data_IF_297125448957
#
_entry.id   IF_297125448957
#
_cell.length_a   1.000
_cell.length_b   1.000
_cell.length_c   1.000
_cell.angle_alpha   90.00
_cell.angle_beta   90.00
_cell.angle_gamma   90.00
#
_symmetry.space_group_name_H-M   'P 1'
#
loop_
_entity.id
_entity.type
_entity.pdbx_description
1 polymer ?
#
# COMPACT_ATOMS: atom_id res chain seq x y z
N UNK A 1 24.46 29.20 -40.97
CA UNK A 1 23.68 28.97 -41.71
C UNK A 1 22.62 28.17 -40.31
N UNK A 2 21.60 28.60 -39.53
CA UNK A 2 21.11 28.56 -38.76
C UNK A 2 19.55 27.90 -39.25
N UNK A 3 19.82 26.31 -38.72
CA UNK A 3 18.67 25.44 -39.32
C UNK A 3 17.13 25.76 -38.73
N UNK A 4 16.15 26.41 -39.13
CA UNK A 4 14.93 26.94 -38.64
C UNK A 4 14.54 25.34 -38.81
N UNK A 5 14.49 24.79 -37.47
CA UNK A 5 13.50 23.19 -37.29
C UNK A 5 12.02 24.12 -37.45
N UNK A 6 11.30 24.04 -38.81
CA UNK A 6 10.06 23.82 -38.79
C UNK A 6 9.42 23.26 -38.26
N UNK A 7 8.72 23.91 -36.72
CA UNK A 7 7.67 23.04 -36.35
C UNK A 7 6.10 22.29 -37.21
N UNK A 8 6.06 20.98 -37.83
CA UNK A 8 5.12 20.47 -38.27
C UNK A 8 3.65 20.62 -37.30
N UNK A 9 4.04 20.85 -36.43
CA UNK A 9 2.81 20.63 -35.51
C UNK A 9 2.01 21.76 -35.61
N UNK A 10 2.44 22.78 -35.66
CA UNK A 10 1.53 24.45 -35.99
C UNK A 10 2.06 24.53 -34.09
N UNK A 11 2.35 26.15 -34.01
CA UNK A 11 2.24 26.66 -32.67
C UNK A 11 1.22 26.27 -31.82
N UNK A 12 1.05 25.25 -30.99
CA UNK A 12 -0.23 25.70 -29.73
C UNK A 12 -0.14 27.17 -29.45
N UNK A 13 0.55 27.86 -29.18
CA UNK A 13 -0.14 29.06 -28.47
C UNK A 13 -0.36 30.65 -29.62
N UNK A 14 -0.49 29.83 -31.07
CA UNK A 14 -1.10 30.50 -32.52
C UNK A 14 -2.33 29.77 -32.39
N UNK A 15 -2.37 29.04 -31.95
CA UNK A 15 -3.89 28.21 -32.02
C UNK A 15 -5.04 28.20 -30.79
N UNK A 16 -4.23 28.45 -29.90
CA UNK A 16 -4.70 29.19 -28.22
C UNK A 16 -5.26 30.68 -28.70
N UNK A 17 -4.30 31.37 -29.33
CA UNK A 17 -4.42 32.62 -28.82
C UNK A 17 -3.67 33.11 -27.48
N UNK A 18 -2.86 32.20 -26.86
CA UNK A 18 -1.86 32.65 -25.73
C UNK A 18 -0.78 31.69 -25.46
N UNK A 19 0.21 32.00 -24.81
CA UNK A 19 0.74 31.23 -24.40
C UNK A 19 0.58 30.50 -23.02
N UNK A 20 0.29 29.12 -23.23
CA UNK A 20 -0.44 28.06 -22.96
C UNK A 20 0.68 27.44 -21.58
N UNK A 21 0.64 27.23 -20.21
CA UNK A 21 0.98 26.39 -19.12
C UNK A 21 1.08 25.23 -19.10
N UNK A 22 2.12 24.02 -19.33
CA UNK A 22 2.19 22.69 -18.99
C UNK A 22 0.77 22.40 -18.45
N UNK A 23 0.65 22.51 -17.42
CA UNK A 23 -0.58 22.31 -16.92
C UNK A 23 -2.09 22.82 -17.25
N UNK A 24 -1.95 23.74 -18.22
CA UNK A 24 -3.07 24.02 -19.76
C UNK A 24 -3.29 23.49 -20.46
N UNK A 25 -1.77 22.93 -21.01
CA UNK A 25 -1.83 21.96 -22.17
C UNK A 25 -2.46 20.54 -21.85
N UNK A 26 -2.13 20.00 -20.40
CA UNK A 26 -2.71 18.74 -19.74
C UNK A 26 -4.20 19.18 -19.55
N UNK A 27 -4.85 20.74 -19.37
CA UNK A 27 -6.53 20.18 -18.97
C UNK A 27 -6.73 20.13 -20.18
N UNK A 28 -6.33 21.01 -21.23
CA UNK A 28 -6.83 21.20 -22.88
C UNK A 28 -6.96 20.11 -23.49
N UNK A 29 -6.05 19.21 -23.42
CA UNK A 29 -5.73 18.08 -24.41
C UNK A 29 -7.15 17.12 -23.77
N UNK A 30 -7.01 16.67 -22.61
CA UNK A 30 -8.11 16.42 -21.79
C UNK A 30 -9.56 16.61 -22.02
N UNK A 31 -9.68 17.90 -21.90
CA UNK A 31 -11.18 18.98 -22.56
C UNK A 31 -11.52 18.47 -23.92
N UNK A 32 -10.64 18.82 -24.54
CA UNK A 32 -10.65 18.33 -26.12
C UNK A 32 -11.21 16.80 -26.45
N UNK A 33 -10.39 16.13 -26.14
CA UNK A 33 -10.46 15.04 -26.18
C UNK A 33 -11.68 14.17 -25.76
N UNK A 34 -11.67 13.77 -24.42
CA UNK A 34 -12.84 13.32 -23.66
C UNK A 34 -14.33 14.06 -23.90
N UNK A 35 -14.22 15.16 -23.52
CA UNK A 35 -15.18 16.53 -23.04
C UNK A 35 -15.44 17.41 -24.03
N UNK A 36 -15.18 17.30 -25.14
CA UNK A 36 -15.35 18.94 -26.20
C UNK A 36 -16.92 19.46 -25.95
N UNK A 37 -18.16 18.72 -25.48
CA UNK A 37 -19.55 19.40 -26.00
C UNK A 37 -20.09 19.06 -24.10
N UNK A 38 -19.07 18.64 -23.69
CA UNK A 38 -19.98 18.29 -21.73
C UNK A 38 -18.75 18.36 -21.29
N UNK A 39 -19.07 19.16 -19.73
CA UNK A 39 -18.26 18.74 -18.78
C UNK A 39 -18.49 18.05 -17.43
N UNK A 40 -17.94 17.85 -17.08
CA UNK A 40 -17.90 16.79 -15.67
C UNK A 40 -18.75 18.05 -14.71
N UNK A 41 -19.61 18.37 -13.89
CA UNK A 41 -20.07 19.11 -12.83
C UNK A 41 -19.92 18.61 -12.01
N UNK A 42 -19.81 17.08 -11.23
CA UNK A 42 -20.38 16.45 -10.37
C UNK A 42 -18.51 16.49 -9.51
N UNK A 43 -18.59 17.39 -8.43
CA UNK A 43 -17.48 16.79 -7.45
C UNK A 43 -18.09 16.08 -5.81
N UNK A 44 -19.67 16.23 -5.80
CA UNK A 44 -20.13 16.19 -4.38
C UNK A 44 -21.26 14.83 -4.72
N UNK A 45 -21.45 13.86 -3.90
CA UNK A 45 -22.97 12.86 -4.16
C UNK A 45 -24.13 13.47 -4.35
N UNK A 46 -24.34 13.43 -5.57
CA UNK A 46 -25.69 13.36 -6.09
C UNK A 46 -26.28 11.59 -6.06
N UNK A 47 -27.98 11.74 -5.36
CA UNK A 47 -28.66 10.78 -5.09
C UNK A 47 -28.72 10.48 -6.85
N UNK A 48 -28.50 8.76 -6.99
CA UNK A 48 -28.49 8.00 -8.32
C UNK A 48 -29.19 8.17 -9.78
N UNK A 49 -29.52 9.29 -9.61
CA UNK A 49 -30.47 9.84 -10.72
C UNK A 49 -30.52 10.60 -11.75
N UNK A 50 -29.27 10.93 -12.10
CA UNK A 50 -28.89 12.46 -13.21
C UNK A 50 -27.97 11.11 -14.23
N UNK A 51 -28.73 10.85 -15.43
CA UNK A 51 -28.03 10.04 -16.32
C UNK A 51 -26.30 10.01 -16.82
N UNK A 52 -25.69 9.05 -16.43
CA UNK A 52 -24.30 9.10 -17.03
C UNK A 52 -23.68 9.05 -18.05
N UNK A 53 -23.11 10.14 -17.90
CA UNK A 53 -22.32 10.11 -19.01
C UNK A 53 -21.71 9.08 -19.62
N UNK A 54 -21.33 8.78 -20.61
CA UNK A 54 -20.71 7.41 -21.27
C UNK A 54 -19.33 7.42 -20.55
N UNK A 55 -18.67 6.16 -20.51
CA UNK A 55 -17.43 6.14 -20.16
C UNK A 55 -16.67 6.82 -20.94
N UNK A 56 -15.79 7.71 -20.73
CA UNK A 56 -14.78 7.76 -21.85
C UNK A 56 -14.40 6.76 -22.76
N UNK A 57 -13.66 6.37 -23.72
CA UNK A 57 -13.26 5.10 -24.44
C UNK A 57 -11.44 5.67 -24.64
N UNK A 58 -11.17 4.64 -23.25
CA UNK A 58 -10.20 4.79 -22.63
C UNK A 58 -9.19 3.79 -23.80
N UNK A 59 -9.34 3.85 -24.95
CA UNK A 59 -8.31 3.76 -25.76
C UNK A 59 -6.78 4.02 -25.20
N UNK A 60 -5.59 3.55 -25.08
CA UNK A 60 -4.25 3.96 -24.82
C UNK A 60 -3.55 4.46 -26.28
N UNK A 61 -3.68 5.30 -26.49
CA UNK A 61 -3.01 5.68 -27.86
C UNK A 61 -1.55 5.90 -27.49
N UNK A 62 -0.41 5.94 -28.22
CA UNK A 62 0.73 5.89 -28.30
C UNK A 62 0.91 6.93 -29.01
N UNK A 63 1.04 8.43 -28.53
CA UNK A 63 1.28 9.76 -29.12
C UNK A 63 2.14 11.07 -28.35
N UNK A 64 2.40 11.76 -29.05
CA UNK A 64 2.92 13.22 -28.62
C UNK A 64 1.38 13.69 -27.92
N UNK A 65 1.18 13.94 -26.80
CA UNK A 65 0.17 15.06 -26.09
C UNK A 65 0.50 16.63 -27.35
N UNK A 66 1.60 17.40 -27.52
CA UNK A 66 1.21 18.26 -28.19
C UNK A 66 0.97 18.00 -29.64
N UNK A 67 1.88 17.13 -30.47
CA UNK A 67 1.28 17.01 -31.55
C UNK A 67 -0.34 16.53 -31.56
N UNK A 68 -1.23 15.60 -30.74
CA UNK A 68 -2.20 15.16 -30.61
C UNK A 68 -3.00 16.64 -29.95
N UNK A 69 -2.96 17.35 -29.18
CA UNK A 69 -3.79 18.47 -28.87
C UNK A 69 -3.47 19.53 -29.93
N UNK A 70 -2.66 19.88 -30.88
CA UNK A 70 -2.77 20.32 -32.25
C UNK A 70 -3.23 20.19 -32.90
N UNK A 71 -3.72 19.11 -33.52
CA UNK A 71 -4.93 18.59 -34.27
C UNK A 71 -6.21 18.78 -33.48
N UNK A 72 -6.38 18.44 -32.26
CA UNK A 72 -7.71 18.73 -31.75
C UNK A 72 -8.25 20.21 -31.42
N UNK A 73 -6.75 21.23 -31.07
CA UNK A 73 -7.15 22.69 -31.45
C UNK A 73 -7.95 22.81 -32.81
N UNK A 74 -7.10 22.51 -33.75
CA UNK A 74 -7.49 23.06 -35.35
C UNK A 74 -8.79 21.94 -35.47
N UNK A 75 -9.03 21.21 -34.87
CA UNK A 75 -10.61 20.36 -35.18
C UNK A 75 -11.52 21.30 -34.31
N UNK A 76 -11.26 21.35 -33.29
CA UNK A 76 -12.58 22.32 -32.66
C UNK A 76 -12.24 23.68 -32.07
N UNK A 77 -12.02 24.41 -33.43
CA UNK A 77 -11.44 25.75 -33.10
C UNK A 77 -12.82 26.44 -32.84
N UNK A 78 -14.58 26.22 -33.05
CA UNK A 78 -15.45 26.96 -32.52
C UNK A 78 -15.44 27.17 -31.11
N UNK A 79 -15.30 25.99 -30.24
CA UNK A 79 -15.35 26.07 -28.94
C UNK A 79 -13.97 26.49 -27.90
N UNK A 80 -13.11 26.72 -28.65
CA UNK A 80 -12.04 27.43 -27.79
C UNK A 80 -12.49 29.13 -27.21
N UNK A 81 -13.41 29.93 -27.99
CA UNK A 81 -13.36 31.43 -26.82
C UNK A 81 -14.42 30.79 -25.76
N UNK A 82 -15.28 29.55 -25.62
CA UNK A 82 -16.22 29.06 -24.89
C UNK A 82 -14.89 28.62 -24.09
N UNK A 83 -13.85 27.64 -24.26
CA UNK A 83 -13.44 27.08 -23.17
C UNK A 83 -12.00 28.22 -22.12
N UNK A 84 -11.47 29.12 -23.28
CA UNK A 84 -10.82 30.40 -22.55
C UNK A 84 -11.69 31.17 -21.15
N UNK A 85 -13.05 31.25 -21.63
CA UNK A 85 -13.60 32.11 -20.96
C UNK A 85 -14.61 31.34 -19.41
N UNK A 86 -14.74 29.87 -20.23
CA UNK A 86 -14.57 28.85 -18.76
C UNK A 86 -13.63 28.73 -18.22
N UNK A 87 -12.81 28.66 -18.12
CA UNK A 87 -11.76 28.16 -17.48
C UNK A 87 -11.39 28.70 -15.98
N UNK A 88 -11.30 27.88 -15.01
CA UNK A 88 -11.14 27.91 -13.32
C UNK A 88 -9.91 27.41 -12.94
N UNK A 89 -9.16 27.43 -13.11
CA UNK A 89 -7.77 26.57 -12.55
C UNK A 89 -7.55 27.19 -10.86
N UNK A 90 -7.33 26.68 -9.57
CA UNK A 90 -6.41 26.64 -9.00
C UNK A 90 -5.64 27.29 -8.96
N UNK A 91 -4.92 27.38 -7.85
CA UNK A 91 -3.44 28.27 -7.92
C UNK A 91 -2.67 26.96 -7.21
N UNK A 92 -1.18 26.67 -7.92
CA UNK A 92 -0.71 25.78 -7.73
C UNK A 92 -0.07 25.39 -6.12
N UNK A 93 -0.32 26.71 -5.33
CA UNK A 93 0.08 26.59 -3.93
C UNK A 93 -1.51 25.64 -3.04
N UNK A 94 -2.36 25.91 -3.22
CA UNK A 94 -3.65 24.61 -3.12
C UNK A 94 -2.94 23.47 -3.46
N UNK A 95 -2.01 22.81 -4.10
CA UNK A 95 -1.73 22.07 -3.98
C UNK A 95 -0.49 21.26 -3.61
N UNK A 96 -0.19 22.29 -2.18
CA UNK A 96 1.58 22.34 -1.76
C UNK A 96 1.36 20.82 -0.70
N UNK A 97 0.29 20.84 -0.55
CA UNK A 97 0.32 19.55 0.73
C UNK A 97 -0.05 18.00 -0.48
N UNK A 98 -0.07 18.29 -1.56
CA UNK A 98 -0.25 16.91 -2.36
C UNK A 98 1.49 17.09 -2.70
N UNK A 99 1.80 15.82 -1.84
CA UNK A 99 3.09 15.25 -2.57
C UNK A 99 3.47 14.21 -3.72
N UNK A 100 5.02 13.83 -4.16
CA UNK A 100 5.10 12.96 -5.17
C UNK A 100 4.64 11.69 -4.47
N UNK A 101 4.67 11.65 -3.21
CA UNK A 101 3.98 10.23 -2.21
C UNK A 101 2.73 9.16 -2.98
N UNK A 102 3.35 8.97 -3.52
CA UNK A 102 2.27 7.13 -4.58
C UNK A 102 1.40 6.67 -3.49
N UNK A 103 1.24 6.66 -2.34
CA UNK A 103 0.01 6.21 -1.36
C UNK A 103 -0.97 7.59 -1.24
N UNK A 104 -0.64 8.78 -1.25
CA UNK A 104 -1.36 9.80 -0.85
C UNK A 104 -2.20 10.24 -2.49
N UNK A 105 -1.12 10.04 -3.53
CA UNK A 105 -1.59 10.44 -4.65
C UNK A 105 -2.87 9.10 -5.30
N UNK A 106 -2.62 7.96 -4.63
CA UNK A 106 -3.21 6.66 -5.20
C UNK A 106 -4.61 6.78 -4.42
N UNK A 107 -4.61 7.13 -3.40
CA UNK A 107 -5.64 7.73 -2.65
C UNK A 107 -6.58 8.94 -2.62
N UNK A 108 -6.13 9.78 -3.15
CA UNK A 108 -6.74 11.06 -3.96
C UNK A 108 -7.52 10.45 -4.83
N UNK A 109 -6.38 9.99 -6.41
CA UNK A 109 -7.14 9.92 -7.26
C UNK A 109 -8.34 8.61 -7.24
N UNK A 110 -8.43 7.83 -6.42
CA UNK A 110 -9.24 6.80 -6.41
C UNK A 110 -10.79 7.65 -5.72
N UNK A 111 -10.27 8.60 -4.44
CA UNK A 111 -11.67 9.15 -3.96
C UNK A 111 -12.03 10.31 -4.98
N UNK A 112 -11.13 10.67 -5.79
CA UNK A 112 -11.71 11.53 -7.01
C UNK A 112 -12.17 10.50 -8.24
N UNK A 113 -11.89 10.19 -8.63
CA UNK A 113 -12.58 8.70 -9.48
C UNK A 113 -14.09 7.93 -9.30
N UNK A 114 -13.89 8.12 -7.45
CA UNK A 114 -15.23 7.62 -6.83
C UNK A 114 -16.14 8.53 -6.87
N UNK A 115 -15.70 10.29 -6.95
CA UNK A 115 -16.86 11.14 -7.03
C UNK A 115 -17.23 11.08 -8.31
N UNK A 116 -16.30 10.85 -9.54
CA UNK A 116 -16.56 11.56 -10.57
C UNK A 116 -17.05 10.37 -11.50
N UNK A 117 -17.19 9.20 -10.96
CA UNK A 117 -17.72 8.09 -11.89
C UNK A 117 -17.17 8.10 -13.19
N UNK A 118 -15.70 8.79 -13.47
CA UNK A 118 -14.97 7.87 -14.63
C UNK A 118 -13.41 7.73 -14.37
N UNK A 119 -12.71 7.23 -15.12
CA UNK A 119 -11.25 7.48 -15.16
C UNK A 119 -10.94 7.31 -16.67
N UNK A 120 -9.83 7.92 -16.96
CA UNK A 120 -9.21 8.50 -17.95
C UNK A 120 -7.70 8.01 -18.21
N UNK A 121 -8.10 6.02 -18.29
CA UNK A 121 -6.55 5.26 -18.70
C UNK A 121 -5.28 6.13 -19.65
N UNK A 122 -5.73 6.20 -20.83
CA UNK A 122 -4.57 7.49 -21.32
C UNK A 122 -4.02 8.65 -20.92
N UNK A 123 -4.95 9.32 -20.21
CA UNK A 123 -4.14 10.22 -19.19
C UNK A 123 -3.60 9.62 -17.87
N UNK A 124 -4.46 8.79 -17.30
CA UNK A 124 -3.27 8.40 -16.51
C UNK A 124 -1.83 7.39 -16.27
N UNK A 125 -1.72 6.99 -17.82
CA UNK A 125 -0.15 6.52 -17.96
C UNK A 125 0.49 7.87 -19.01
N UNK A 126 0.17 8.62 -19.50
CA UNK A 126 0.97 9.64 -20.07
C UNK A 126 1.16 11.12 -19.11
N UNK A 127 0.59 11.21 -18.05
CA UNK A 127 0.98 12.40 -16.82
C UNK A 127 1.54 11.71 -15.48
N UNK A 128 1.98 12.06 -14.80
CA UNK A 128 2.66 12.17 -13.62
C UNK A 128 1.47 11.80 -12.86
N UNK A 129 1.55 11.04 -11.48
CA UNK A 129 0.53 11.01 -10.48
C UNK A 129 -0.22 12.26 -9.97
N UNK A 130 0.24 13.15 -9.75
CA UNK A 130 0.03 14.19 -9.26
C UNK A 130 -0.45 15.10 -10.47
N UNK A 131 0.09 15.61 -11.52
CA UNK A 131 -0.21 15.97 -12.36
C UNK A 131 -1.63 15.87 -12.77
N UNK A 132 -1.79 14.10 -13.37
CA UNK A 132 -3.27 13.42 -13.14
C UNK A 132 -4.16 14.24 -12.15
N UNK A 133 -3.83 14.02 -10.63
CA UNK A 133 -4.59 14.64 -9.99
C UNK A 133 -5.24 15.88 -10.49
N UNK A 134 -4.41 17.15 -10.26
CA UNK A 134 -4.40 18.31 -10.54
C UNK A 134 -5.62 18.72 -11.76
N UNK A 135 -5.45 17.95 -13.00
CA UNK A 135 -6.02 17.61 -14.23
C UNK A 135 -7.40 17.56 -13.89
N UNK A 136 -7.57 16.41 -13.35
CA UNK A 136 -9.04 15.82 -12.71
C UNK A 136 -9.57 17.13 -12.13
N UNK A 137 -9.25 17.78 -11.01
CA UNK A 137 -9.73 18.77 -10.66
C UNK A 137 -9.93 20.19 -11.05
N UNK A 138 -8.60 19.79 -11.97
CA UNK A 138 -9.37 21.40 -13.09
C UNK A 138 -10.07 20.92 -14.41
N UNK A 139 -10.34 20.01 -14.58
CA UNK A 139 -11.24 19.60 -15.68
C UNK A 139 -12.51 19.69 -15.18
N UNK A 140 -13.47 19.35 -13.49
CA UNK A 140 -14.58 19.93 -13.39
C UNK A 140 -14.98 21.29 -13.61
N UNK A 141 -15.96 21.66 -13.89
CA UNK A 141 -16.66 23.05 -13.86
C UNK A 141 -17.23 23.25 -12.88
N UNK A 142 -16.38 23.38 -11.65
CA UNK A 142 -17.24 24.04 -9.99
C UNK A 142 -16.44 25.34 -10.30
N UNK A 143 -17.63 26.39 -9.33
CA UNK A 143 -16.51 27.44 -8.95
C UNK A 143 -14.95 27.20 -8.02
N UNK A 144 -14.16 28.43 -8.29
CA UNK A 144 -13.24 28.38 -7.22
C UNK A 144 -12.83 27.86 -5.95
N UNK A 145 -13.81 28.28 -5.21
CA UNK A 145 -14.52 28.34 -4.12
C UNK A 145 -14.85 26.94 -3.42
N UNK A 146 -15.54 26.34 -4.62
CA UNK A 146 -15.64 24.66 -4.48
C UNK A 146 -14.95 23.91 -4.30
N UNK A 147 -13.73 24.14 -5.29
CA UNK A 147 -12.95 23.27 -5.71
C UNK A 147 -11.48 23.19 -5.17
N UNK A 148 -11.67 24.88 -3.95
CA UNK A 148 -10.74 24.97 -2.64
C UNK A 148 -11.85 24.34 -1.59
N UNK A 149 -12.78 23.92 -1.42
CA UNK A 149 -13.44 23.37 -0.33
C UNK A 149 -13.01 22.04 -0.23
N UNK A 150 -13.36 21.42 -1.62
CA UNK A 150 -12.95 20.04 -1.81
C UNK A 150 -11.48 19.60 -1.55
N UNK A 151 -10.41 20.24 -1.85
CA UNK A 151 -9.08 20.15 -1.65
C UNK A 151 -8.73 20.22 -0.58
N UNK A 152 -9.35 21.44 0.41
CA UNK A 152 -9.37 21.55 1.83
C UNK A 152 -9.83 20.17 2.52
N UNK A 153 -10.77 19.82 2.10
CA UNK A 153 -11.48 18.32 2.42
C UNK A 153 -10.65 17.20 2.79
N UNK A 154 -10.19 17.40 1.26
CA UNK A 154 -9.06 15.89 0.92
C UNK A 154 -7.84 15.79 1.67
N UNK A 155 -7.18 17.02 2.03
CA UNK A 155 -5.98 17.02 2.79
C UNK A 155 -6.94 16.91 4.66
N UNK A 156 -7.44 17.24 5.22
CA UNK A 156 -8.41 16.63 6.07
C UNK A 156 -8.89 15.08 6.09
N UNK A 157 -9.20 14.14 5.30
CA UNK A 157 -9.57 13.10 5.03
C UNK A 157 -8.68 12.40 5.31
N UNK A 158 -7.72 12.77 4.27
CA UNK A 158 -6.04 11.72 4.23
C UNK A 158 -5.06 12.07 5.37
N UNK A 159 -5.60 12.86 5.98
CA UNK A 159 -4.76 13.35 7.67
C UNK A 159 -5.80 12.21 8.79
N UNK A 160 -6.94 12.38 8.17
CA UNK A 160 -7.54 11.25 9.35
C UNK A 160 -7.47 9.81 8.82
N UNK A 161 -7.21 9.11 7.35
CA UNK A 161 -6.75 8.23 7.01
C UNK A 161 -5.57 7.94 7.66
N UNK A 162 -4.34 8.42 7.81
CA UNK A 162 -3.10 8.12 8.27
C UNK A 162 -3.06 7.70 9.49
N UNK A 163 -4.13 8.58 10.38
CA UNK A 163 -4.48 8.12 11.92
C UNK A 163 -5.01 6.46 11.94
N UNK A 164 -5.96 6.98 11.13
CA UNK A 164 -6.93 5.08 10.96
C UNK A 164 -6.10 4.17 10.79
N UNK A 165 -5.07 4.24 10.00
CA UNK A 165 -4.61 3.62 9.09
C UNK A 165 -2.96 3.10 9.50
N UNK A 166 -2.69 4.11 10.77
CA UNK A 166 -0.95 3.45 11.54
C UNK A 166 -0.71 2.19 11.87
N UNK A 167 -1.56 1.21 11.52
CA UNK A 167 -0.86 0.00 11.82
C UNK A 167 -0.14 -0.50 10.17
N UNK A 168 -0.58 0.50 9.38
CA UNK A 168 0.12 -0.13 8.22
C UNK A 168 1.76 0.68 7.99
N UNK A 169 2.20 1.45 9.54
CA UNK A 169 3.46 1.89 9.31
C UNK A 169 4.70 1.05 9.32
N UNK A 170 4.26 -0.21 9.92
CA UNK A 170 4.63 -1.39 10.04
C UNK A 170 5.14 -2.47 8.86
N UNK A 171 4.93 -1.44 7.50
CA UNK A 171 5.13 -1.46 6.51
C UNK A 171 5.92 0.19 5.92
N UNK A 172 6.82 -0.09 6.30
CA UNK A 172 7.94 1.08 6.10
C UNK A 172 8.76 1.11 4.76
N UNK A 173 8.70 2.06 4.11
CA UNK A 173 9.43 2.74 2.46
C UNK A 173 10.64 2.25 2.65
N UNK A 174 11.81 1.66 3.78
CA UNK A 174 12.71 0.97 3.83
C UNK A 174 12.51 -0.61 4.31
N UNK A 175 11.46 -0.93 4.10
CA UNK A 175 11.04 -2.52 4.41
C UNK A 175 11.95 -3.61 3.50
N UNK A 176 12.93 -3.97 4.24
CA UNK A 176 13.94 -5.40 3.35
C UNK A 176 12.62 -6.30 2.23
N UNK A 177 13.65 -6.87 1.71
CA UNK A 177 12.80 -7.46 0.71
C UNK A 177 11.84 -8.91 0.89
N UNK A 178 13.01 -9.43 1.85
CA UNK A 178 11.99 -10.59 2.80
C UNK A 178 11.19 -10.57 3.18
N UNK A 179 11.61 -9.45 4.48
CA UNK A 179 9.88 -9.33 4.94
C UNK A 179 8.90 -8.65 3.89
N UNK A 180 9.40 -7.73 3.08
CA UNK A 180 8.43 -7.79 2.08
C UNK A 180 7.90 -8.69 1.01
N UNK A 181 8.63 -10.05 0.60
CA UNK A 181 8.13 -11.09 0.21
C UNK A 181 7.23 -12.17 1.02
N UNK A 182 8.03 -11.82 1.87
CA UNK A 182 6.78 -12.91 3.38
C UNK A 182 5.99 -12.13 2.90
N UNK A 183 5.61 -11.12 3.41
CA UNK A 183 4.50 -10.21 3.79
C UNK A 183 2.82 -10.69 3.27
N UNK A 184 3.73 -10.25 1.44
CA UNK A 184 2.36 -10.99 0.15
C UNK A 184 1.87 -12.20 0.35
N UNK A 185 3.14 -13.21 0.40
CA UNK A 185 2.72 -14.59 0.76
C UNK A 185 2.17 -15.06 1.95
N UNK A 186 2.25 -14.40 3.20
CA UNK A 186 1.49 -14.55 4.09
C UNK A 186 -0.15 -13.59 4.27
N UNK A 187 -0.49 -12.80 3.19
CA UNK A 187 -1.54 -11.84 2.88
C UNK A 187 -2.09 -12.77 1.77
N UNK A 188 -1.50 -13.72 0.51
CA UNK A 188 -2.41 -14.32 -0.58
C UNK A 188 -2.94 -16.01 0.23
N UNK A 189 -1.85 -15.99 1.57
CA UNK A 189 -2.56 -17.59 1.79
C UNK A 189 -3.54 -17.48 3.19
N UNK A 190 -3.94 -16.40 3.12
CA UNK A 190 -4.99 -15.62 4.27
C UNK A 190 -6.38 -15.08 3.22
N UNK A 191 -5.91 -14.32 2.49
CA UNK A 191 -7.03 -14.11 1.75
C UNK A 191 -7.28 -14.95 0.19
N UNK A 192 -6.91 -15.83 -0.39
CA UNK A 192 -6.63 -16.26 -1.17
C UNK A 192 -8.42 -17.31 -1.30
N UNK A 193 -8.14 -17.76 0.01
CA UNK A 193 -9.57 -18.45 0.68
C UNK A 193 -10.82 -18.34 0.77
N UNK A 194 -10.62 -16.57 1.20
CA UNK A 194 -12.02 -15.71 1.38
C UNK A 194 -12.12 -14.98 0.13
N UNK A 195 -11.56 -14.85 -0.82
CA UNK A 195 -11.81 -13.59 -2.41
C UNK A 195 -11.27 -14.36 -3.21
N UNK A 196 -12.32 -15.53 -3.64
CA UNK A 196 -11.91 -16.62 -4.74
C UNK A 196 -11.91 -15.44 -6.36
N UNK A 197 -13.31 -14.49 -6.27
CA UNK A 197 -13.33 -13.41 -6.98
C UNK A 197 -12.02 -12.40 -6.93
N UNK A 198 -11.32 -12.07 -6.30
CA UNK A 198 -10.52 -10.80 -6.39
C UNK A 198 -9.54 -11.49 -7.51
N UNK A 199 -9.54 -10.32 -8.22
CA UNK A 199 -8.85 -9.98 -9.19
C UNK A 199 -7.61 -9.20 -9.01
N UNK A 200 -6.71 -10.55 -8.20
CA UNK A 200 -4.98 -9.93 -8.06
C UNK A 200 -4.69 -9.66 -8.92
N UNK A 201 -5.21 -8.51 -10.14
CA UNK A 201 -3.97 -8.36 -11.22
C UNK A 201 -3.52 -7.06 -10.69
N UNK A 202 -3.83 -5.83 -9.80
CA UNK A 202 -4.03 -4.97 -8.98
C UNK A 202 -2.42 -5.29 -7.97
N UNK A 203 -2.52 -6.22 -7.10
CA UNK A 203 -1.84 -6.87 -6.26
C UNK A 203 -0.24 -6.93 -7.17
N UNK A 204 -0.40 -7.52 -8.04
CA UNK A 204 1.19 -7.42 -9.11
C UNK A 204 1.48 -6.26 -9.20
N UNK A 205 1.03 -5.01 -9.47
CA UNK A 205 1.63 -3.63 -9.43
C UNK A 205 1.87 -3.59 -8.29
N UNK A 206 1.15 -3.58 -7.19
CA UNK A 206 1.34 -3.02 -6.02
C UNK A 206 3.00 -3.81 -5.36
N UNK A 207 3.15 -5.05 -5.75
CA UNK A 207 4.26 -5.89 -4.91
C UNK A 207 5.37 -5.34 -5.71
N UNK A 208 5.30 -4.65 -7.02
CA UNK A 208 6.74 -4.45 -6.92
C UNK A 208 7.07 -2.56 -6.07
N UNK A 209 6.16 -2.36 -5.84
CA UNK A 209 6.47 -0.82 -5.08
C UNK A 209 6.85 -1.07 -3.55
N UNK A 210 7.25 -2.08 -2.74
CA UNK A 210 7.61 -2.47 -1.69
C UNK A 210 6.83 -2.47 -0.37
N UNK A 211 7.37 -1.59 0.55
CA UNK A 211 6.04 -1.31 1.47
C UNK A 211 5.19 0.01 1.25
N UNK A 212 5.51 0.62 0.29
CA UNK A 212 4.26 1.43 -0.08
C UNK A 212 3.47 0.96 -0.85
N UNK A 213 3.35 -0.12 -1.81
CA UNK A 213 2.70 -1.14 -2.82
C UNK A 213 1.71 -2.07 -1.44
N UNK A 214 2.08 -2.43 -0.53
CA UNK A 214 1.80 -3.22 0.64
C UNK A 214 0.34 -2.34 1.22
N UNK A 215 0.57 -1.05 1.84
CA UNK A 215 0.14 -0.01 1.97
C UNK A 215 -0.78 0.82 1.09
N UNK A 216 -0.64 0.84 -0.29
CA UNK A 216 -1.66 0.93 -1.45
C UNK A 216 -2.78 0.04 -1.54
N UNK A 217 -2.34 -1.02 -1.61
CA UNK A 217 -2.79 -2.60 -1.68
C UNK A 217 -4.20 -2.87 -0.39
N UNK A 218 -3.57 -2.51 0.94
CA UNK A 218 -4.74 -2.26 1.86
C UNK A 218 -5.37 -1.57 1.51
N UNK A 219 -5.41 -0.11 1.30
CA UNK A 219 -6.08 1.26 1.39
C UNK A 219 -6.93 0.73 -0.30
N UNK A 220 -6.59 -0.53 -0.83
CA UNK A 220 -7.65 -0.57 -1.73
C UNK A 220 -8.68 -1.80 -1.81
N UNK A 221 -8.33 -2.34 -0.49
CA UNK A 221 -9.21 -3.52 -0.21
C UNK A 221 -10.55 -2.61 0.28
N UNK A 222 -11.28 -3.13 0.11
CA UNK A 222 -13.32 -3.16 0.44
C UNK A 222 -13.46 -4.00 1.47
N UNK A 223 -12.75 -3.86 2.46
CA UNK A 223 -13.11 -4.31 3.85
C UNK A 223 -12.75 -3.64 5.05
N UNK A 224 -13.64 -3.70 6.24
CA UNK A 224 -13.36 -2.83 7.23
C UNK A 224 -12.13 -2.92 7.52
N UNK A 225 -11.33 -1.47 8.47
CA UNK A 225 -10.06 -0.74 8.97
C UNK A 225 -9.53 -2.45 10.35
N UNK A 226 -10.71 -2.67 10.76
CA UNK A 226 -10.78 -3.80 11.77
C UNK A 226 -9.92 -4.97 11.17
N UNK A 227 -10.95 -5.27 9.97
CA UNK A 227 -10.24 -6.53 9.38
C UNK A 227 -9.08 -6.38 8.35
N UNK A 228 -8.22 -5.05 7.79
CA UNK A 228 -7.13 -4.85 7.70
C UNK A 228 -6.06 -4.75 8.43
N UNK A 229 -6.46 -4.37 9.72
CA UNK A 229 -5.81 -4.42 10.89
C UNK A 229 -5.42 -6.14 11.68
N UNK A 230 -6.69 -6.60 11.57
CA UNK A 230 -6.50 -8.14 11.85
C UNK A 230 -5.18 -8.79 10.77
N UNK A 231 -5.31 -8.69 9.53
CA UNK A 231 -4.44 -9.26 8.89
C UNK A 231 -3.37 -8.71 8.54
N UNK A 232 -2.78 -7.61 9.30
CA UNK A 232 -1.33 -7.11 9.51
C UNK A 232 -0.65 -7.42 10.68
N UNK A 233 -1.58 -7.80 11.67
CA UNK A 233 -1.36 -8.35 13.24
C UNK A 233 -0.98 -9.82 12.95
N UNK A 234 -1.52 -10.51 11.92
CA UNK A 234 -1.02 -11.66 11.77
C UNK A 234 -0.14 -11.88 10.86
N UNK A 235 0.53 -10.95 10.08
CA UNK A 235 1.64 -11.04 9.38
C UNK A 235 2.33 -10.70 10.23
N UNK A 236 2.46 -9.78 11.34
CA UNK A 236 3.18 -9.54 12.31
C UNK A 236 3.74 -10.76 12.98
N UNK A 237 2.92 -11.15 13.58
CA UNK A 237 2.86 -12.47 14.53
C UNK A 237 3.27 -13.54 13.75
N UNK A 238 3.39 -14.08 12.64
CA UNK A 238 3.92 -14.75 11.44
C UNK A 238 5.46 -14.76 11.24
N UNK A 239 5.79 -13.14 11.17
CA UNK A 239 7.41 -13.10 10.64
C UNK A 239 7.88 -12.77 12.09
N UNK A 240 7.51 -12.38 13.47
CA UNK A 240 8.24 -12.67 14.68
C UNK A 240 8.44 -14.27 15.02
N UNK A 241 7.41 -14.71 14.56
CA UNK A 241 7.74 -16.51 15.21
C UNK A 241 8.99 -17.07 14.04
N UNK A 242 8.65 -16.24 12.53
CA UNK A 242 9.85 -16.61 11.52
C UNK A 242 10.85 -16.62 12.07
N UNK A 243 11.83 -15.40 12.63
CA UNK A 243 12.59 -14.73 13.32
C UNK A 243 13.31 -15.03 14.55
N UNK A 244 12.12 -15.46 14.86
CA UNK A 244 12.49 -16.26 16.25
C UNK A 244 13.26 -17.14 16.45
N UNK A 245 12.35 -18.49 15.25
CA UNK A 245 12.80 -19.81 14.75
C UNK A 245 14.22 -20.14 14.46
N UNK A 246 14.42 -19.01 12.90
CA UNK A 246 15.50 -18.52 12.33
C UNK A 246 17.08 -17.98 13.81
N UNK A 247 16.69 -17.40 14.41
CA UNK A 247 17.48 -17.18 16.01
C UNK A 247 17.81 -18.55 16.45
N UNK A 248 16.79 -19.44 17.00
CA UNK A 248 17.21 -20.84 17.94
C UNK A 248 18.34 -21.39 16.84
N UNK A 249 17.65 -21.34 15.48
CA UNK A 249 18.63 -22.46 14.79
C UNK A 249 20.28 -21.90 14.38
N UNK A 250 19.99 -20.44 14.18
CA UNK A 250 21.80 -19.79 14.16
C UNK A 250 22.54 -20.06 15.78
N UNK A 251 21.95 -19.98 16.90
CA UNK A 251 22.64 -20.30 17.91
C UNK A 251 22.17 -21.47 18.31
N UNK A 252 22.03 -22.94 17.55
CA UNK A 252 22.34 -24.14 17.66
C UNK A 252 21.34 -24.54 19.21
N UNK A 253 20.16 -23.49 19.57
CA UNK A 253 19.52 -23.82 20.99
C UNK A 253 18.61 -24.36 20.17
N UNK A 254 18.20 -25.70 21.26
CA UNK A 254 17.22 -26.63 20.94
C UNK A 254 16.21 -26.44 22.11
N UNK A 255 14.87 -25.90 21.85
CA UNK A 255 13.86 -25.63 22.97
C UNK A 255 13.55 -27.12 23.21
N UNK A 256 14.13 -27.93 24.96
CA UNK A 256 13.36 -28.97 25.43
C UNK A 256 12.71 -28.78 26.07
N UNK A 257 11.22 -29.18 26.23
CA UNK A 257 10.14 -29.33 27.39
C UNK A 257 10.54 -30.48 28.01
N UNK A 258 11.14 -29.89 29.68
CA UNK A 258 11.29 -31.16 30.63
C UNK A 258 10.17 -30.96 31.81
N UNK A 259 9.98 -32.23 32.08
CA UNK A 259 8.82 -32.54 33.34
C UNK A 259 9.77 -32.52 34.41
N UNK A 260 9.89 -31.77 35.42
CA UNK A 260 10.38 -32.06 36.38
C UNK A 260 9.36 -32.08 37.32
N UNK A 261 9.96 -32.68 38.80
CA UNK A 261 8.95 -32.62 40.26
C UNK A 261 9.52 -31.30 40.96
N UNK A 262 8.52 -30.89 41.29
CA UNK A 262 7.91 -29.74 42.04
C UNK A 262 9.51 -29.17 42.99
N UNK A 263 9.65 -30.49 43.74
CA UNK A 263 11.09 -30.24 44.24
C UNK A 263 12.67 -30.24 43.34
N UNK A 264 12.69 -30.51 42.40
CA UNK A 264 13.66 -30.38 41.12
C UNK A 264 13.72 -29.11 40.66
N UNK A 265 12.28 -28.77 40.01
CA UNK A 265 12.51 -27.20 40.23
C UNK A 265 12.20 -25.56 41.22
N UNK A 266 12.14 -26.52 42.54
CA UNK A 266 12.69 -25.30 43.86
C UNK A 266 14.07 -25.37 44.14
N UNK A 267 14.87 -26.60 43.79
CA UNK A 267 16.03 -26.41 43.65
C UNK A 267 17.28 -25.58 42.78
N UNK A 268 16.63 -26.51 41.40
CA UNK A 268 17.05 -25.68 40.34
C UNK A 268 16.89 -23.86 40.39
N UNK A 269 16.00 -23.36 41.20
CA UNK A 269 15.32 -21.74 41.05
C UNK A 269 16.53 -21.58 42.60
N UNK A 270 17.05 -22.26 43.50
CA UNK A 270 17.50 -21.88 44.27
C UNK A 270 18.93 -21.35 44.13
N UNK A 271 19.09 -22.62 43.17
CA UNK A 271 20.62 -22.92 42.20
C UNK A 271 21.11 -21.45 41.53
N UNK A 272 19.66 -21.49 40.69
CA UNK A 272 19.95 -19.89 39.75
C UNK A 272 20.14 -18.78 40.45
N UNK A 273 19.28 -18.42 40.96
CA UNK A 273 19.50 -17.79 42.71
C UNK A 273 20.70 -17.11 42.51
N UNK A 274 21.44 -18.02 43.73
CA UNK A 274 22.11 -18.14 43.99
C UNK A 274 24.14 -17.83 43.24
N UNK A 275 23.56 -17.91 42.19
CA UNK A 275 24.54 -17.99 41.18
C UNK A 275 24.25 -17.04 39.90
N UNK A 276 23.23 -16.18 40.43
CA UNK A 276 22.73 -14.76 39.33
C UNK A 276 22.26 -15.31 38.07
N UNK A 277 22.44 -16.38 37.58
CA UNK A 277 22.37 -16.79 35.93
C UNK A 277 21.10 -17.80 35.75
N UNK A 278 20.62 -17.32 34.44
CA UNK A 278 18.95 -17.97 34.41
C UNK A 278 18.86 -19.56 34.62
N UNK A 279 17.76 -20.16 34.60
CA UNK A 279 17.54 -21.44 34.87
C UNK A 279 18.26 -22.25 33.51
N UNK A 280 17.79 -21.75 32.72
CA UNK A 280 18.12 -22.57 31.52
C UNK A 280 19.90 -22.59 31.29
N UNK A 281 20.46 -21.70 32.27
CA UNK A 281 21.93 -21.88 32.00
C UNK A 281 22.47 -22.39 33.29
N UNK A 282 21.72 -22.63 34.16
CA UNK A 282 21.85 -23.22 35.65
C UNK A 282 21.87 -24.85 35.06
N UNK A 283 21.30 -25.26 34.56
CA UNK A 283 20.80 -26.16 33.32
C UNK A 283 21.89 -27.16 32.83
N UNK A 284 22.35 -26.28 32.00
CA UNK A 284 23.18 -26.44 31.09
C UNK A 284 24.78 -26.70 32.03
N UNK A 285 25.07 -25.53 32.71
CA UNK A 285 26.41 -25.95 33.33
C UNK A 285 26.63 -26.57 34.76
N UNK A 286 25.21 -27.40 34.94
CA UNK A 286 24.72 -28.89 36.09
C UNK A 286 25.16 -30.18 34.59
N UNK A 287 24.67 -29.79 33.77
CA UNK A 287 24.97 -31.43 32.29
C UNK A 287 26.16 -31.40 31.59
N UNK A 288 26.96 -29.93 31.90
CA UNK A 288 28.48 -30.25 31.43
C UNK A 288 29.62 -30.67 32.45
N UNK A 289 29.02 -29.98 33.82
CA UNK A 289 29.44 -30.55 35.02
C UNK A 289 29.56 -32.11 34.82
N UNK A 290 28.55 -32.43 34.86
CA UNK A 290 27.99 -34.11 34.86
C UNK A 290 28.64 -34.45 34.11
N UNK A 291 29.00 -33.77 32.59
CA UNK A 291 29.73 -34.58 32.03
C UNK A 291 30.98 -34.95 31.90
N UNK A 292 31.88 -33.74 32.41
CA UNK A 292 33.15 -33.30 32.54
C UNK A 292 33.53 -34.55 33.75
N UNK A 293 32.93 -34.90 34.73
CA UNK A 293 33.18 -35.59 35.49
C UNK A 293 32.64 -36.97 35.18
N UNK A 294 32.33 -37.52 34.24
CA UNK A 294 32.55 -38.88 33.89
C UNK A 294 31.51 -39.27 34.34
N UNK A 295 30.14 -38.81 34.56
CA UNK A 295 28.72 -39.84 35.04
C UNK A 295 28.05 -40.30 34.15
N UNK A 296 28.53 -40.57 32.50
CA UNK A 296 28.26 -40.97 31.79
C UNK A 296 27.70 -42.76 31.71
N UNK A 297 28.04 -43.15 32.94
CA UNK A 297 28.15 -44.86 33.03
C UNK A 297 27.11 -45.38 34.20
N UNK A 298 26.83 -44.18 34.94
CA UNK A 298 25.76 -44.64 36.04
C UNK A 298 24.17 -45.88 35.02
N UNK A 299 25.12 -47.10 34.82
CA UNK A 299 23.95 -48.27 35.16
C UNK A 299 23.23 -48.38 36.22
N UNK A 300 22.08 -48.01 36.64
CA UNK A 300 21.18 -47.75 37.48
C UNK A 300 21.06 -49.29 37.49
N UNK A 301 21.10 -49.76 38.09
CA UNK A 301 20.85 -51.25 39.00
C UNK A 301 19.43 -51.09 39.17
N UNK A 302 18.53 -51.31 38.54
CA UNK A 302 17.04 -51.82 39.07
C UNK A 302 17.71 -53.00 39.94
N UNK A 303 17.68 -53.07 41.24
CA UNK A 303 17.49 -53.93 42.06
C UNK A 303 16.19 -53.37 42.91
N UNK A 304 14.91 -53.70 42.59
CA UNK A 304 13.37 -54.01 42.77
C UNK A 304 13.50 -55.47 43.12
N UNK A 305 14.08 -56.25 44.47
CA UNK A 305 13.12 -57.25 44.28
C UNK A 305 11.48 -56.98 45.29
N UNK A 306 10.98 -57.44 44.33
CA UNK A 306 9.45 -57.98 44.76
C UNK A 306 9.11 -59.44 44.73
N UNK A 307 9.46 -60.02 46.08
CA UNK A 307 8.94 -61.18 46.64
C UNK A 307 7.33 -60.87 46.96
N UNK A 308 7.10 -62.02 46.09
CA UNK A 308 4.91 -62.25 46.30
C UNK A 308 4.20 -62.27 47.72
N UNK A 309 2.90 -61.97 47.77
CA UNK A 309 2.19 -63.09 46.93
C UNK A 309 0.90 -62.52 46.33
N UNK A 310 0.30 -63.49 44.80
CA UNK A 310 -0.47 -64.37 44.58
C UNK A 310 -1.58 -64.73 46.15
N UNK A 311 -2.70 -64.06 45.89
CA UNK A 311 -3.89 -64.75 46.25
C UNK A 311 -5.28 -64.41 45.38
N UNK A 312 -6.12 -65.34 45.16
CA UNK A 312 -7.15 -65.45 44.29
C UNK A 312 -8.27 -65.63 44.79
N UNK A 313 -9.21 -65.07 44.30
CA UNK A 313 -10.74 -65.23 43.91
C UNK A 313 -11.51 -64.05 43.60
#
# INVERSE_FOLDING_TARGET
MVIQYSDPHGDISKLWGSNVSAREERWLWLRLKYFPYFTPTALWPMPDSVGMPPSPDSTITAGDIKAELGQLLKKNKVIIPMLRAGRCFTQDADFDWITDNARQLYWLINALHSALKFEIGDARARFSSRDYYICLVDLVMQPIADKLHYIKQQQQLWAGHLRSTSYLDWFSDDIDEERHAFSWKALESRLAPAMPFFRWGDADTWRQKGGVGLKCFFDSLRISDHEKKSHVDHIRKLWSQRKYREKLEKNKVRQRNFVLSDTTMADLDKLAKQLGISRTETLERLIELATKQGISDIRMTSNISLQHPIESS
#
